data_IF_560862480447
#
_entry.id   IF_560862480447
#
_cell.length_a   1.000
_cell.length_b   1.000
_cell.length_c   1.000
_cell.angle_alpha   90.00
_cell.angle_beta   90.00
_cell.angle_gamma   90.00
#
_symmetry.space_group_name_H-M   'P 1'
#
loop_
_entity.id
_entity.type
_entity.pdbx_description
1 polymer ?
#
# COMPACT_ATOMS: atom_id res chain seq x y z
N UNK A 1 3.60 9.70 9.69
CA UNK A 1 4.51 9.23 7.84
C UNK A 1 4.07 10.57 7.55
N UNK A 2 4.40 10.26 5.80
CA UNK A 2 3.77 11.31 5.07
C UNK A 2 3.88 10.42 4.06
N UNK A 3 2.54 10.62 2.96
CA UNK A 3 2.75 9.82 0.88
C UNK A 3 2.46 10.98 0.46
N UNK A 4 2.83 10.89 -0.32
CA UNK A 4 2.95 12.14 -1.22
C UNK A 4 3.79 12.05 -3.14
N UNK A 5 3.54 13.05 -3.47
CA UNK A 5 4.00 13.06 -4.41
C UNK A 5 5.72 14.40 -4.55
N UNK A 6 5.93 14.41 -3.24
CA UNK A 6 6.83 15.11 -3.20
C UNK A 6 8.38 14.51 -3.36
N UNK A 7 9.40 15.16 -3.48
CA UNK A 7 10.78 14.90 -4.02
C UNK A 7 11.84 15.83 -3.32
N UNK A 8 13.12 14.89 -2.36
CA UNK A 8 13.63 15.92 -1.78
C UNK A 8 13.41 16.21 -0.85
N UNK A 9 12.76 15.14 0.10
CA UNK A 9 12.01 15.93 1.62
C UNK A 9 13.34 15.91 2.61
N UNK A 10 13.51 16.74 2.99
CA UNK A 10 14.16 17.27 3.95
C UNK A 10 15.86 17.07 3.28
N UNK A 11 15.66 17.69 2.02
CA UNK A 11 17.30 17.59 1.17
C UNK A 11 17.56 15.71 0.77
N UNK A 12 16.86 14.98 1.23
CA UNK A 12 17.39 13.67 1.20
C UNK A 12 16.63 13.05 0.14
N UNK A 13 17.24 12.48 -1.12
CA UNK A 13 16.78 12.23 -2.11
C UNK A 13 15.90 10.24 -1.64
N UNK A 14 16.65 9.97 -0.72
CA UNK A 14 16.01 8.70 -0.01
C UNK A 14 14.59 9.16 0.64
N UNK A 15 14.43 10.52 0.51
CA UNK A 15 12.70 10.61 1.17
C UNK A 15 11.99 10.82 0.08
N UNK A 16 11.96 10.54 -1.54
CA UNK A 16 10.97 11.24 -2.25
C UNK A 16 9.91 10.04 -2.12
N UNK A 17 8.56 10.65 -2.07
CA UNK A 17 7.38 9.96 -1.69
C UNK A 17 6.95 9.17 -0.40
N UNK A 18 8.03 9.24 0.47
CA UNK A 18 7.70 8.54 1.78
C UNK A 18 8.42 8.92 2.57
N UNK A 19 8.29 9.40 3.60
CA UNK A 19 9.12 9.80 5.12
C UNK A 19 8.24 9.66 5.91
N UNK A 20 9.03 9.52 7.46
CA UNK A 20 8.61 9.66 8.49
C UNK A 20 9.45 10.35 9.89
N UNK A 21 8.50 10.98 10.53
CA UNK A 21 9.21 11.66 11.95
C UNK A 21 9.14 11.09 13.07
N UNK A 22 10.80 10.99 13.58
CA UNK A 22 10.49 9.93 14.73
C UNK A 22 10.60 10.96 16.22
N UNK A 23 9.50 10.59 16.69
CA UNK A 23 8.92 11.31 17.58
C UNK A 23 9.81 11.46 18.81
N UNK A 24 10.91 10.25 18.95
CA UNK A 24 12.05 10.30 20.00
C UNK A 24 13.15 10.95 19.47
N UNK A 25 13.83 11.02 18.27
CA UNK A 25 14.59 11.71 17.82
C UNK A 25 14.71 12.71 17.58
N UNK A 26 13.11 13.53 17.72
CA UNK A 26 12.71 14.50 17.09
C UNK A 26 13.31 14.73 15.39
N UNK A 27 13.64 14.18 14.75
CA UNK A 27 14.07 14.08 13.19
C UNK A 27 13.34 13.15 12.36
N UNK A 28 13.41 14.09 11.20
CA UNK A 28 13.02 13.08 9.96
C UNK A 28 14.11 11.69 9.40
N UNK A 29 13.35 11.02 9.55
CA UNK A 29 13.43 9.45 8.93
C UNK A 29 13.23 9.00 6.97
N UNK A 30 14.04 8.32 6.65
CA UNK A 30 13.39 7.98 5.29
C UNK A 30 13.15 6.62 5.27
N UNK A 31 12.29 6.15 3.98
CA UNK A 31 11.85 4.40 4.07
C UNK A 31 13.14 4.09 2.69
N UNK A 32 12.92 4.46 1.98
CA UNK A 32 13.74 4.15 0.08
C UNK A 32 13.57 4.85 -0.69
N UNK A 33 14.62 5.62 -1.03
CA UNK A 33 14.09 5.82 -3.05
C UNK A 33 13.26 5.18 -3.48
N UNK A 34 11.57 5.65 -3.96
CA UNK A 34 10.72 5.38 -4.69
C UNK A 34 11.21 6.15 -5.98
N UNK A 35 10.24 5.48 -7.00
CA UNK A 35 10.10 6.32 -8.26
C UNK A 35 8.45 6.80 -8.60
N UNK A 36 7.63 6.63 -7.66
CA UNK A 36 6.38 7.06 -7.85
C UNK A 36 5.58 7.58 -6.49
N UNK A 37 4.51 7.94 -6.51
CA UNK A 37 4.22 8.80 -5.41
C UNK A 37 3.65 7.55 -4.67
N UNK A 38 3.02 7.71 -3.38
CA UNK A 38 2.44 7.07 -2.58
C UNK A 38 1.56 7.95 -2.21
N UNK A 39 0.42 6.93 -2.14
CA UNK A 39 -1.02 7.50 -2.40
C UNK A 39 -2.04 7.22 -0.95
N UNK A 40 -1.48 5.74 -0.47
CA UNK A 40 -2.13 4.90 0.36
C UNK A 40 -0.96 4.33 1.47
N UNK A 41 -1.69 4.27 2.99
CA UNK A 41 -0.65 4.46 4.00
C UNK A 41 -1.61 3.05 5.14
N UNK A 42 -1.08 2.00 5.29
CA UNK A 42 -1.32 1.48 6.81
C UNK A 42 -0.32 0.94 7.40
N UNK A 43 -0.80 0.70 8.91
CA UNK A 43 0.42 -0.03 9.52
C UNK A 43 -0.60 -1.04 10.23
N UNK A 44 0.23 -2.17 10.79
CA UNK A 44 -0.09 -3.43 11.18
C UNK A 44 -0.13 -3.32 12.56
N UNK A 45 -1.01 -3.78 13.54
CA UNK A 45 -0.88 -4.14 14.94
C UNK A 45 0.83 -4.73 15.45
N UNK A 46 1.35 -5.18 14.06
CA UNK A 46 2.55 -5.58 14.75
C UNK A 46 3.77 -4.01 14.73
N UNK A 47 3.47 -3.08 13.80
CA UNK A 47 4.29 -1.85 13.58
C UNK A 47 4.45 -2.19 11.96
N UNK A 48 4.50 -3.23 10.99
CA UNK A 48 4.94 -3.54 10.12
C UNK A 48 4.02 -2.22 9.05
N UNK A 49 4.73 -1.25 8.34
CA UNK A 49 4.14 -0.05 7.51
C UNK A 49 3.79 -0.52 6.30
N UNK A 50 2.60 -0.33 5.65
CA UNK A 50 2.20 -1.02 4.66
C UNK A 50 2.15 -0.17 3.29
N UNK A 51 2.82 0.84 2.10
CA UNK A 51 2.36 1.46 1.37
C UNK A 51 1.47 1.27 0.08
N UNK A 52 0.99 2.10 -0.06
CA UNK A 52 0.48 1.13 -1.78
C UNK A 52 0.68 3.11 -2.80
N UNK A 53 0.57 2.94 -3.92
CA UNK A 53 0.60 3.88 -4.56
C UNK A 53 0.97 3.46 -6.47
N UNK A 54 1.23 4.62 -7.07
CA UNK A 54 2.00 4.22 -8.41
C UNK A 54 3.18 4.41 -8.73
N UNK A 55 3.71 3.58 -8.08
CA UNK A 55 5.35 2.84 -8.19
C UNK A 55 5.52 1.88 -8.80
N UNK A 56 7.45 1.54 -9.29
CA UNK A 56 7.59 0.18 -9.36
C UNK A 56 9.18 -0.33 -8.84
N UNK A 57 8.95 -1.06 -8.54
CA UNK A 57 10.74 -1.66 -7.94
C UNK A 57 10.64 -0.87 -6.62
N UNK A 58 9.71 -0.34 -5.66
CA UNK A 58 10.19 -0.22 -4.29
C UNK A 58 11.11 -0.88 -3.63
N UNK A 59 12.04 0.70 -3.06
CA UNK A 59 13.62 -0.44 -2.36
C UNK A 59 14.88 -0.51 -3.22
N UNK A 60 13.83 -1.16 -4.49
CA UNK A 60 15.06 -1.92 -5.65
C UNK A 60 14.62 -3.63 -5.42
N UNK A 61 12.99 -3.79 -4.83
CA UNK A 61 13.29 -5.22 -5.22
C UNK A 61 11.85 -4.99 -5.96
N UNK A 62 12.36 -6.46 -7.14
CA UNK A 62 11.34 -6.10 -8.46
C UNK A 62 10.02 -6.51 -8.14
N UNK A 63 9.65 -7.15 -7.23
CA UNK A 63 8.13 -7.86 -7.13
C UNK A 63 7.48 -6.94 -6.26
N UNK A 64 8.10 -5.59 -5.77
CA UNK A 64 7.60 -4.57 -4.71
C UNK A 64 7.13 -3.29 -6.06
N UNK A 65 6.13 -3.88 -6.48
CA UNK A 65 5.44 -2.89 -7.54
C UNK A 65 4.02 -1.99 -7.02
N UNK A 66 3.81 -1.44 -6.87
CA UNK A 66 1.79 -0.59 -6.31
C UNK A 66 1.54 -0.90 -5.15
N UNK A 67 2.68 -1.80 -4.36
CA UNK A 67 2.20 -2.36 -2.70
C UNK A 67 3.60 -3.21 -2.18
N UNK A 68 3.95 -2.36 -1.00
CA UNK A 68 5.30 -2.85 0.05
C UNK A 68 4.93 -2.55 1.38
N UNK A 69 5.82 -3.08 1.82
CA UNK A 69 5.64 -3.18 2.90
C UNK A 69 7.41 -2.86 3.46
N UNK A 70 7.22 -2.30 4.96
CA UNK A 70 8.82 -1.61 5.73
C UNK A 70 8.94 -2.27 6.92
N UNK A 71 9.62 -2.76 7.69
CA UNK A 71 9.66 -3.46 8.82
C UNK A 71 10.41 -2.66 9.70
N UNK A 72 11.13 -1.03 9.17
CA UNK A 72 11.96 -0.57 9.68
C UNK A 72 13.34 -0.51 9.71
N UNK A 73 13.83 -1.49 8.91
CA UNK A 73 14.68 -1.73 8.05
C UNK A 73 14.92 -2.24 6.84
N UNK A 74 14.01 -2.73 5.84
CA UNK A 74 14.11 -3.48 4.70
C UNK A 74 12.39 -3.51 4.25
N UNK A 75 12.44 -2.68 2.60
CA UNK A 75 11.42 -2.63 2.20
C UNK A 75 11.16 -4.09 1.45
N UNK A 76 10.06 -5.25 1.61
CA UNK A 76 9.41 -6.24 0.74
C UNK A 76 8.10 -6.11 0.53
N UNK A 77 7.92 -6.66 -0.86
CA UNK A 77 6.80 -7.07 -1.43
C UNK A 77 5.94 -7.74 -0.83
N UNK A 78 4.53 -6.97 -1.15
CA UNK A 78 3.60 -7.84 -0.45
C UNK A 78 2.77 -8.59 -1.10
N UNK A 79 3.41 -10.57 -0.74
CA UNK A 79 3.12 -11.28 -1.79
C UNK A 79 3.41 -11.08 -3.35
N UNK A 80 2.58 -11.53 -4.22
CA UNK A 80 2.97 -10.82 -5.85
C UNK A 80 1.81 -10.10 -6.01
N UNK A 81 1.90 -8.74 -6.28
CA UNK A 81 0.87 -7.68 -6.67
C UNK A 81 0.58 -7.64 -7.77
N UNK A 82 1.89 -7.66 -8.57
CA UNK A 82 1.48 -7.72 -10.21
C UNK A 82 2.79 -8.58 -11.06
N UNK A 83 2.09 -9.69 -11.37
CA UNK A 83 3.20 -10.59 -12.10
C UNK A 83 3.21 -9.81 -13.74
N UNK A 84 2.39 -9.10 -14.19
CA UNK A 84 2.00 -8.70 -15.35
C UNK A 84 0.70 -8.71 -16.80
N UNK A 85 0.11 -9.52 -15.47
CA UNK A 85 -1.16 -10.22 -16.14
C UNK A 85 -2.71 -8.85 -15.53
N UNK A 86 -2.26 -8.48 -14.41
CA UNK A 86 -2.91 -7.15 -13.91
C UNK A 86 -2.99 -6.51 -14.43
N UNK A 87 -3.59 -5.14 -14.47
CA UNK A 87 -3.55 -3.51 -14.92
C UNK A 87 -4.22 -2.97 -13.78
N UNK A 88 -2.80 -2.45 -13.23
CA UNK A 88 -2.38 -1.30 -11.95
C UNK A 88 -1.83 -0.43 -12.58
N UNK A 89 -2.79 0.61 -12.16
CA UNK A 89 -2.59 2.24 -11.88
C UNK A 89 -1.67 2.50 -10.79
N UNK A 90 -2.50 2.21 -9.81
CA UNK A 90 -2.45 2.98 -8.88
C UNK A 90 -2.87 2.11 -7.53
N UNK A 91 -2.89 1.78 -6.05
CA UNK A 91 -2.98 1.73 -5.21
C UNK A 91 -3.47 2.70 -4.13
N UNK A 92 -4.38 3.46 -4.40
CA UNK A 92 -5.10 4.61 -3.60
C UNK A 92 -5.91 4.66 -2.02
N UNK A 93 -5.88 3.36 -1.58
CA UNK A 93 -6.68 3.42 -0.36
C UNK A 93 -6.47 1.63 0.42
N UNK A 94 -6.20 2.31 1.79
CA UNK A 94 -5.67 0.77 2.34
C UNK A 94 -6.36 1.23 4.12
N UNK A 95 -6.97 0.08 4.52
CA UNK A 95 -6.77 -0.29 5.93
C UNK A 95 -6.77 -1.46 6.07
N UNK A 96 -6.36 -1.85 7.92
CA UNK A 96 -6.56 -3.05 8.13
C UNK A 96 -8.00 -3.46 8.61
N UNK A 97 -8.19 -4.48 8.52
CA UNK A 97 -9.54 -4.84 9.75
C UNK A 97 -9.54 -5.53 10.89
N UNK A 98 -10.27 -6.13 11.58
CA UNK A 98 -10.20 -6.71 13.32
C UNK A 98 -9.61 -8.08 12.94
N UNK A 99 -9.75 -8.55 11.83
CA UNK A 99 -8.78 -10.20 11.90
C UNK A 99 -7.48 -9.71 11.24
N UNK A 100 -6.67 -8.71 10.86
CA UNK A 100 -5.25 -8.11 10.53
C UNK A 100 -5.56 -8.64 8.71
N UNK A 101 -6.14 -8.44 8.14
CA UNK A 101 -6.33 -8.56 6.75
C UNK A 101 -6.06 -7.51 6.34
N UNK A 102 -5.52 -6.95 5.38
CA UNK A 102 -5.22 -5.44 4.49
C UNK A 102 -6.44 -5.56 3.15
N UNK A 103 -7.36 -5.06 3.67
CA UNK A 103 -7.98 -3.71 2.48
C UNK A 103 -7.27 -3.23 1.54
N UNK A 104 -7.33 -3.32 0.22
CA UNK A 104 -6.68 -2.18 -0.61
C UNK A 104 -7.25 -1.91 -1.61
N UNK A 105 -7.77 -0.54 -1.60
CA UNK A 105 -8.69 -0.10 -2.99
C UNK A 105 -7.52 1.23 -4.07
N UNK A 106 -7.92 0.75 -5.00
CA UNK A 106 -7.58 1.74 -5.81
C UNK A 106 -7.75 1.48 -7.52
N UNK A 107 -7.09 2.05 -8.03
CA UNK A 107 -7.19 1.92 -9.88
C UNK A 107 -6.76 0.81 -10.25
N UNK A 108 -7.21 -0.36 -10.49
CA UNK A 108 -6.19 -1.50 -11.08
C UNK A 108 -7.90 -2.82 -11.51
N UNK A 109 -7.22 -3.37 -12.41
CA UNK A 109 -7.92 -5.06 -12.65
C UNK A 109 -7.02 -5.96 -12.39
N UNK A 110 -7.75 -6.79 -11.95
CA UNK A 110 -6.86 -8.38 -11.69
C UNK A 110 -5.97 -8.49 -10.16
N UNK A 111 -6.18 -7.58 -9.68
CA UNK A 111 -4.84 -7.57 -8.53
C UNK A 111 -4.46 -8.98 -8.04
N UNK A 112 -2.98 -9.07 -7.79
CA UNK A 112 -2.11 -10.16 -7.79
C UNK A 112 -2.64 -11.23 -8.64
N UNK A 113 -3.53 -11.07 -10.10
CA UNK A 113 -3.60 -11.85 -11.10
C UNK A 113 -4.75 -12.98 -10.19
N UNK A 114 -5.63 -12.14 -9.86
CA UNK A 114 -7.14 -12.70 -9.01
C UNK A 114 -7.74 -12.34 -9.84
N UNK A 115 -8.58 -13.29 -10.79
CA UNK A 115 -9.45 -12.76 -11.96
C UNK A 115 -10.78 -11.81 -11.76
N UNK A 116 -11.27 -11.78 -10.54
CA UNK A 116 -12.74 -10.95 -9.98
C UNK A 116 -11.66 -9.43 -8.74
N UNK A 117 -10.38 -9.87 -8.36
CA UNK A 117 -9.76 -8.35 -7.32
C UNK A 117 -9.53 -7.04 -8.81
N UNK A 118 -10.87 -6.54 -8.99
CA UNK A 118 -11.01 -5.57 -9.40
C UNK A 118 -11.21 -4.32 -8.84
N UNK A 119 -10.47 -3.13 -8.48
CA UNK A 119 -10.55 -1.84 -8.08
C UNK A 119 -10.88 -2.08 -6.09
N UNK A 120 -10.87 -2.94 -5.41
CA UNK A 120 -11.32 -3.62 -4.47
C UNK A 120 -10.73 -4.91 -4.10
N UNK A 121 -9.78 -5.50 -3.40
CA UNK A 121 -9.12 -6.72 -2.50
C UNK A 121 -8.76 -6.52 -0.97
N UNK A 122 -9.03 -7.80 -0.53
CA UNK A 122 -7.88 -8.00 0.28
C UNK A 122 -6.76 -8.68 0.67
N UNK A 123 -5.23 -8.65 1.47
CA UNK A 123 -4.63 -9.61 1.71
C UNK A 123 -4.61 -10.28 2.87
N UNK A 124 -4.72 -12.16 3.18
CA UNK A 124 -5.06 -12.61 4.13
C UNK A 124 -3.65 -12.55 5.37
N UNK A 125 -2.43 -11.99 4.29
CA UNK A 125 -1.20 -12.93 4.85
C UNK A 125 -0.31 -13.46 4.12
N UNK A 126 -1.34 -13.89 3.40
CA UNK A 126 -0.75 -15.26 2.13
C UNK A 126 -1.22 -15.35 1.10
N UNK A 127 -2.65 -14.85 0.58
CA UNK A 127 -3.17 -14.97 -0.20
C UNK A 127 -4.23 -13.46 -0.55
N UNK A 128 -4.39 -12.98 -1.82
CA UNK A 128 -5.16 -11.71 -2.48
C UNK A 128 -6.42 -12.56 -2.53
N UNK A 129 -7.50 -11.87 -2.40
CA UNK A 129 -8.80 -12.54 -1.91
C UNK A 129 -9.97 -11.49 -2.97
N UNK A 130 -10.49 -11.30 -3.95
CA UNK A 130 -11.90 -10.73 -4.29
C UNK A 130 -13.06 -10.81 -3.97
N UNK A 131 -13.36 -9.32 -3.45
CA UNK A 131 -14.30 -9.62 -2.77
C UNK A 131 -15.94 -9.49 -3.77
N UNK A 132 -16.17 -9.77 -4.87
CA UNK A 132 -17.10 -10.16 -5.50
C UNK A 132 -16.77 -8.95 -6.51
N UNK A 133 -17.89 -8.62 -6.99
CA UNK A 133 -17.43 -7.46 -8.46
C UNK A 133 -17.87 -5.54 -8.00
N UNK A 134 -17.66 -6.09 -6.77
CA UNK A 134 -17.61 -4.79 -6.15
C UNK A 134 -17.67 -3.30 -6.64
N UNK A 135 -16.89 -2.51 -6.88
CA UNK A 135 -16.82 -1.12 -7.09
C UNK A 135 -16.41 -1.22 -9.08
N UNK A 136 -17.20 -0.20 -9.44
CA UNK A 136 -17.18 0.19 -10.83
C UNK A 136 -16.21 0.79 -11.08
N UNK A 137 -15.30 1.62 -10.86
CA UNK A 137 -14.44 3.09 -10.27
C UNK A 137 -13.70 2.37 -9.54
N UNK A 138 -12.54 3.53 -9.77
CA UNK A 138 -11.37 3.90 -9.19
C UNK A 138 -11.68 3.42 -7.16
N UNK A 139 -11.32 3.08 -6.29
CA UNK A 139 -11.84 3.19 -4.68
C UNK A 139 -10.50 3.77 -4.29
N UNK A 140 -11.08 4.95 -3.83
CA UNK A 140 -10.54 6.52 -3.22
C UNK A 140 -10.11 6.60 -1.68
N UNK A 141 -10.99 5.80 -1.01
CA UNK A 141 -10.98 5.57 0.11
C UNK A 141 -11.41 4.05 0.88
N UNK A 142 -10.87 3.99 2.22
CA UNK A 142 -11.41 2.78 2.93
C UNK A 142 -11.64 3.52 4.33
N UNK A 143 -12.53 3.00 5.24
CA UNK A 143 -12.82 2.94 6.22
C UNK A 143 -12.90 1.70 7.14
N UNK A 144 -12.81 1.31 8.43
CA UNK A 144 -12.79 0.07 8.51
C UNK A 144 -13.88 0.66 10.14
N UNK A 145 -15.15 -0.08 10.43
CA UNK A 145 -15.99 0.36 11.54
C UNK A 145 -15.55 -1.40 12.15
N UNK A 146 -14.58 -1.69 13.43
CA UNK A 146 -14.67 -2.16 14.38
C UNK A 146 -15.71 -2.40 15.24
N UNK A 147 -16.81 -1.27 15.34
CA UNK A 147 -17.73 -2.26 16.09
C UNK A 147 -18.76 -2.53 15.34
N UNK A 148 -19.25 -2.79 14.03
CA UNK A 148 -20.03 -3.36 13.16
C UNK A 148 -18.99 -4.33 12.40
N UNK A 149 -17.71 -4.31 12.11
CA UNK A 149 -17.22 -5.37 11.34
C UNK A 149 -17.42 -5.11 10.07
N UNK A 150 -17.37 -3.66 9.54
CA UNK A 150 -17.76 -3.18 8.09
C UNK A 150 -16.56 -2.56 7.88
N UNK A 151 -16.34 -2.90 6.02
CA UNK A 151 -15.51 -1.95 5.54
C UNK A 151 -16.27 -0.77 4.80
N UNK A 152 -15.91 0.22 4.49
CA UNK A 152 -16.99 1.93 3.66
C UNK A 152 -15.49 1.83 2.90
N UNK A 153 -16.05 2.32 1.20
CA UNK A 153 -15.48 2.51 0.31
C UNK A 153 -16.16 3.68 -0.15
#
# INVERSE_FOLDING_TARGET
>A
MWAGTFLNFDNQAAGDYLAYYDMVTETWGTVSALNGAVTALAISSTGIVYFGGAFTNAGGVAAADYLAQWDGSSVTAVGTPNTGAASITSVDAMVFDGQGRLWIGGAYLNFGDVAAADRICYWDGSNYYAVGTGANSSVLALAYDAIADRIYV
#
